data_IF_854916808096
#
_entry.id   IF_854916808096
#
_cell.length_a   1.000
_cell.length_b   1.000
_cell.length_c   1.000
_cell.angle_alpha   90.00
_cell.angle_beta   90.00
_cell.angle_gamma   90.00
#
_symmetry.space_group_name_H-M   'P 1'
#
loop_
_entity.id
_entity.type
_entity.pdbx_description
1 polymer ?
#
# COMPACT_ATOMS: atom_id res chain seq x y z
N UNK A 1 12.08 2.82 -32.66
CA UNK A 1 12.21 3.41 -31.52
C UNK A 1 12.12 2.15 -30.31
N UNK A 2 12.93 2.21 -29.18
CA UNK A 2 13.41 1.55 -28.01
C UNK A 2 12.32 2.19 -26.82
N UNK A 3 11.27 1.61 -26.67
CA UNK A 3 10.44 1.89 -25.79
C UNK A 3 10.99 1.30 -24.91
N UNK A 4 11.69 2.20 -23.39
CA UNK A 4 12.07 1.89 -22.31
C UNK A 4 10.86 1.83 -21.54
N UNK A 5 10.23 0.97 -21.24
CA UNK A 5 9.32 0.17 -20.05
C UNK A 5 9.60 0.16 -18.81
N UNK A 6 9.56 0.74 -17.81
CA UNK A 6 9.34 0.43 -16.75
C UNK A 6 9.32 -1.17 -15.92
N UNK A 7 9.38 -1.29 -14.99
CA UNK A 7 8.87 -2.82 -14.15
C UNK A 7 7.66 -3.10 -14.35
N UNK A 8 6.49 -2.10 -14.16
CA UNK A 8 5.33 -2.46 -14.48
C UNK A 8 5.01 -2.50 -15.92
N UNK A 9 5.65 -2.34 -16.96
CA UNK A 9 5.62 -2.60 -18.19
C UNK A 9 5.30 -0.95 -19.08
N UNK A 10 4.75 -0.09 -18.32
CA UNK A 10 4.31 1.01 -18.76
C UNK A 10 6.20 1.83 -19.57
N UNK A 11 5.44 2.96 -20.47
CA UNK A 11 6.14 3.62 -21.15
C UNK A 11 6.54 5.19 -20.40
N UNK A 12 6.92 4.71 -19.69
CA UNK A 12 7.21 6.07 -18.49
C UNK A 12 8.58 5.53 -17.27
N UNK A 13 9.29 6.42 -17.46
CA UNK A 13 9.82 6.74 -16.13
C UNK A 13 9.25 6.46 -14.69
N UNK A 14 9.68 5.60 -14.28
CA UNK A 14 9.51 5.54 -12.44
C UNK A 14 9.01 6.35 -11.57
N UNK A 15 9.66 7.79 -11.84
CA UNK A 15 9.08 8.95 -11.27
C UNK A 15 8.36 9.65 -11.90
N UNK A 16 8.01 9.47 -12.53
CA UNK A 16 6.92 9.97 -13.86
C UNK A 16 5.41 9.17 -13.93
N UNK A 17 5.63 7.84 -12.75
CA UNK A 17 3.89 6.87 -12.73
C UNK A 17 4.09 7.14 -11.31
N UNK A 18 3.18 7.22 -11.47
CA UNK A 18 2.18 7.34 -9.61
C UNK A 18 1.76 5.68 -9.42
N UNK A 19 2.27 5.50 -8.46
CA UNK A 19 1.40 4.07 -7.71
C UNK A 19 1.22 4.40 -6.68
N UNK A 20 -0.73 3.86 -6.62
CA UNK A 20 -1.24 4.17 -5.33
C UNK A 20 -1.78 2.69 -4.44
N UNK A 21 -1.15 3.23 -3.71
CA UNK A 21 -1.08 1.24 -3.04
C UNK A 21 -2.16 1.47 -1.90
N UNK A 22 -3.16 0.56 -1.94
CA UNK A 22 -4.11 0.35 -0.69
C UNK A 22 -3.14 -0.47 0.36
N UNK A 23 -3.41 0.56 1.69
CA UNK A 23 -2.31 0.42 2.35
C UNK A 23 -3.96 -0.08 3.38
N UNK A 24 -3.95 -1.47 3.53
CA UNK A 24 -4.32 -2.08 4.99
C UNK A 24 -3.89 -2.24 6.31
N UNK A 25 -2.98 -1.72 6.36
CA UNK A 25 -2.25 -1.98 7.64
C UNK A 25 -1.08 -3.03 8.45
N UNK A 26 -1.53 -3.92 7.04
CA UNK A 26 -0.58 -5.15 6.89
C UNK A 26 0.30 -5.09 6.56
N UNK A 27 1.16 -6.29 6.81
CA UNK A 27 2.69 -5.82 6.19
C UNK A 27 3.16 -6.09 4.46
N UNK A 28 2.05 -6.60 4.39
CA UNK A 28 2.36 -7.01 2.61
C UNK A 28 2.10 -5.93 1.93
N UNK A 29 0.52 -5.03 1.73
CA UNK A 29 0.68 -4.17 1.84
C UNK A 29 1.92 -3.01 2.09
N UNK A 30 2.34 -2.61 3.13
CA UNK A 30 3.71 -2.54 3.57
C UNK A 30 4.59 -2.66 2.75
N UNK A 31 5.11 -4.04 2.66
CA UNK A 31 6.19 -4.48 1.61
C UNK A 31 6.05 -4.03 0.17
N UNK A 32 4.53 -3.78 -0.34
CA UNK A 32 4.59 -3.42 -1.87
C UNK A 32 4.84 -2.02 -1.64
N UNK A 33 4.49 -1.04 -1.19
CA UNK A 33 4.70 0.15 -0.83
C UNK A 33 6.05 0.67 -0.44
N UNK A 34 6.92 0.18 -0.08
CA UNK A 34 8.42 -0.13 0.01
C UNK A 34 9.10 -1.06 -1.12
N UNK A 35 8.77 -1.50 -1.66
CA UNK A 35 9.68 -2.02 -3.06
C UNK A 35 9.08 -0.99 -4.16
N UNK A 36 8.18 -0.56 -4.42
CA UNK A 36 8.17 1.12 -5.01
C UNK A 36 8.63 2.05 -5.22
N UNK A 37 8.75 2.44 -4.08
CA UNK A 37 10.03 3.72 -3.50
C UNK A 37 10.94 3.44 -3.72
N UNK A 38 12.01 2.21 -3.86
CA UNK A 38 12.87 1.94 -3.42
C UNK A 38 13.07 1.58 -5.11
N UNK A 39 12.02 1.11 -6.20
CA UNK A 39 12.51 1.14 -7.57
C UNK A 39 12.03 2.74 -8.31
N UNK A 40 11.77 3.96 -7.31
CA UNK A 40 11.74 5.54 -7.77
C UNK A 40 10.90 5.88 -8.39
N UNK A 41 9.72 4.82 -7.84
CA UNK A 41 8.33 5.79 -8.27
C UNK A 41 7.39 6.35 -7.31
N UNK A 42 6.86 7.39 -8.01
CA UNK A 42 6.00 8.18 -7.55
C UNK A 42 4.85 7.70 -6.25
N UNK A 43 5.26 6.88 -4.81
CA UNK A 43 4.32 6.08 -4.13
C UNK A 43 3.25 7.06 -3.39
N UNK A 44 1.92 6.59 -3.75
CA UNK A 44 0.59 6.99 -2.46
C UNK A 44 0.17 5.99 -1.57
N UNK A 45 0.38 6.24 -0.45
CA UNK A 45 -0.56 5.11 0.09
C UNK A 45 -1.76 5.35 0.36
N UNK A 46 -2.62 4.67 0.45
CA UNK A 46 -4.08 5.04 0.62
C UNK A 46 -4.86 4.04 1.74
N UNK A 47 -5.69 4.38 2.98
CA UNK A 47 -6.39 3.67 3.61
C UNK A 47 -7.51 3.80 3.70
N UNK A 48 -8.14 2.72 3.22
CA UNK A 48 -9.90 3.14 2.65
C UNK A 48 -10.78 2.57 4.10
N UNK A 49 -11.41 3.16 4.08
CA UNK A 49 -11.84 2.58 5.63
C UNK A 49 -13.44 2.51 4.87
N UNK A 50 -13.97 1.11 4.98
CA UNK A 50 -15.14 0.74 3.87
C UNK A 50 -16.18 -0.07 5.55
N UNK A 51 -15.67 0.50 6.55
CA UNK A 51 -16.70 -0.27 7.29
C UNK A 51 -17.46 0.59 8.07
N UNK A 52 -18.32 1.15 8.45
CA UNK A 52 -19.29 1.99 9.56
C UNK A 52 -18.48 1.50 10.75
N UNK A 53 -18.02 2.15 11.85
CA UNK A 53 -17.84 2.00 12.82
C UNK A 53 -19.26 2.27 14.17
N UNK A 54 -20.38 1.52 13.99
CA UNK A 54 -21.38 1.74 14.61
C UNK A 54 -21.49 -0.28 14.94
N UNK A 55 -20.96 -1.35 14.52
CA UNK A 55 -20.56 -2.09 15.18
C UNK A 55 -19.80 -3.12 15.65
N UNK A 56 -19.91 -2.70 17.14
CA UNK A 56 -18.82 -3.29 18.10
C UNK A 56 -18.10 -4.13 17.61
N UNK A 57 -16.62 -3.99 17.86
CA UNK A 57 -16.48 -5.33 17.06
C UNK A 57 -15.84 -6.00 18.05
N UNK A 58 -16.98 -7.49 17.81
CA UNK A 58 -16.13 -8.98 18.46
C UNK A 58 -14.67 -8.57 19.28
N UNK A 59 -14.72 -8.87 20.06
CA UNK A 59 -12.83 -8.74 20.87
C UNK A 59 -12.09 -10.10 20.29
N UNK A 60 -12.46 -9.74 18.75
CA UNK A 60 -10.97 -10.90 17.86
C UNK A 60 -9.67 -9.80 18.34
N UNK A 61 -8.70 -10.33 18.64
CA UNK A 61 -7.65 -10.05 18.90
C UNK A 61 -6.78 -9.82 17.48
N UNK A 62 -6.91 -8.51 16.95
CA UNK A 62 -6.46 -8.16 16.14
C UNK A 62 -5.10 -7.77 15.97
N UNK A 63 -4.44 -9.10 14.96
CA UNK A 63 -2.64 -8.95 14.98
C UNK A 63 -1.98 -7.26 14.93
N UNK A 64 -3.14 -6.22 14.24
CA UNK A 64 -2.38 -4.96 14.63
C UNK A 64 -3.24 -4.13 14.88
N UNK A 65 -3.99 -4.20 16.04
CA UNK A 65 -4.46 -3.15 17.28
C UNK A 65 -3.45 -3.16 18.14
N UNK A 66 -3.01 -1.72 18.71
CA UNK A 66 -1.86 -1.55 19.21
C UNK A 66 -2.27 -1.58 20.73
N UNK A 67 -3.52 -2.20 20.90
CA UNK A 67 -4.07 -2.83 22.15
C UNK A 67 -3.30 -4.36 22.24
N UNK A 68 -2.69 -5.15 21.46
CA UNK A 68 -2.01 -6.44 21.49
C UNK A 68 -0.85 -6.24 21.77
N UNK A 69 -0.52 -5.19 21.81
CA UNK A 69 1.76 -4.63 21.87
C UNK A 69 2.20 -4.15 23.82
N UNK A 70 0.99 -3.72 24.43
CA UNK A 70 0.99 -3.96 25.86
C UNK A 70 1.03 -5.28 26.64
#
# INVERSE_FOLDING_TARGET
MNFKKNSLGLNKDPKDTTVVVAMSGGVDSSTVAGMMKKEGFNVIGITLKLYDDTKESAHSKQCCAGQDIM
#
